data_IF_797001617850
#
_entry.id   IF_797001617850
#
_cell.length_a   1.000
_cell.length_b   1.000
_cell.length_c   1.000
_cell.angle_alpha   90.00
_cell.angle_beta   90.00
_cell.angle_gamma   90.00
#
_symmetry.space_group_name_H-M   'P 1'
#
loop_
_entity.id
_entity.type
_entity.pdbx_description
1 polymer ?
#
# COMPACT_ATOMS: atom_id res chain seq x y z
N UNK A 1 14.74 -19.68 29.45
CA UNK A 1 14.87 -20.22 27.91
C UNK A 1 16.20 -20.59 27.26
N UNK A 2 16.19 -21.79 26.55
CA UNK A 2 17.40 -21.96 25.82
C UNK A 2 17.72 -21.43 24.75
N UNK A 3 18.61 -20.62 24.37
CA UNK A 3 18.68 -20.01 23.29
C UNK A 3 19.41 -20.93 22.32
N UNK A 4 18.84 -21.54 20.98
CA UNK A 4 19.13 -22.41 20.24
C UNK A 4 19.43 -21.80 19.26
N UNK A 5 20.53 -22.59 18.12
CA UNK A 5 21.25 -21.72 17.36
C UNK A 5 20.31 -22.20 16.04
N UNK A 6 19.46 -21.18 15.27
CA UNK A 6 18.65 -21.63 13.91
C UNK A 6 18.88 -21.16 12.95
N UNK A 7 18.61 -21.67 11.49
CA UNK A 7 19.16 -20.92 10.36
C UNK A 7 18.40 -19.63 10.20
N UNK A 8 19.08 -19.14 9.43
CA UNK A 8 18.63 -17.47 8.69
C UNK A 8 17.02 -17.83 7.92
N UNK A 9 17.15 -18.72 7.12
CA UNK A 9 15.65 -19.14 6.73
C UNK A 9 14.81 -19.47 8.08
N UNK A 10 14.68 -20.16 8.96
CA UNK A 10 13.73 -20.35 10.08
C UNK A 10 13.68 -19.03 10.62
N UNK A 11 14.34 -18.40 10.84
CA UNK A 11 13.77 -17.06 11.33
C UNK A 11 12.89 -15.94 10.04
N UNK A 12 13.51 -15.85 9.18
CA UNK A 12 12.50 -15.32 8.08
C UNK A 12 11.12 -15.62 7.99
N UNK A 13 11.08 -17.16 8.04
CA UNK A 13 9.79 -17.94 8.29
C UNK A 13 9.20 -17.97 9.01
N UNK A 14 9.68 -17.48 10.39
CA UNK A 14 9.03 -17.70 11.92
C UNK A 14 8.88 -15.88 11.72
N UNK A 15 8.85 -14.83 11.36
CA UNK A 15 8.76 -13.55 11.34
C UNK A 15 7.65 -12.97 9.82
N UNK A 16 7.60 -13.80 9.10
CA UNK A 16 6.41 -13.93 7.72
C UNK A 16 5.44 -14.20 8.91
N UNK A 17 5.53 -15.88 9.24
CA UNK A 17 4.76 -16.01 10.13
C UNK A 17 3.90 -15.25 11.12
N UNK A 18 4.35 -14.40 12.02
CA UNK A 18 4.31 -13.86 12.87
C UNK A 18 3.26 -12.29 12.74
N UNK A 19 4.05 -11.96 10.87
CA UNK A 19 3.26 -10.68 10.69
C UNK A 19 2.14 -10.93 9.66
N UNK A 20 1.79 -12.25 9.51
CA UNK A 20 0.50 -12.56 8.77
C UNK A 20 -0.38 -13.26 9.66
N UNK A 21 0.30 -13.60 10.58
CA UNK A 21 -0.78 -14.10 11.40
C UNK A 21 -1.33 -12.65 12.31
N UNK A 22 -0.83 -11.49 12.81
CA UNK A 22 -1.49 -10.37 13.22
C UNK A 22 -2.23 -9.80 12.31
N UNK A 23 -3.72 -9.68 13.00
CA UNK A 23 -5.06 -9.06 12.10
C UNK A 23 -4.85 -7.45 12.15
N UNK A 24 -3.94 -6.80 12.83
CA UNK A 24 -3.90 -5.72 12.44
C UNK A 24 -2.78 -5.54 11.24
N UNK A 25 -2.09 -6.14 10.88
CA UNK A 25 -1.05 -5.75 9.37
C UNK A 25 -1.65 -6.83 8.00
N UNK A 26 -3.16 -7.39 8.28
CA UNK A 26 -4.27 -7.65 6.78
C UNK A 26 -4.63 -6.75 7.15
N UNK A 27 -4.74 -5.88 5.42
CA UNK A 27 -5.76 -5.17 4.77
C UNK A 27 -5.33 -3.44 5.57
N UNK A 28 -4.21 -3.38 5.87
CA UNK A 28 -3.79 -1.92 6.17
C UNK A 28 -4.22 -1.14 5.27
N UNK A 29 -4.21 0.45 5.43
CA UNK A 29 -4.70 1.34 4.86
C UNK A 29 -3.00 2.21 5.14
N UNK A 30 -2.00 2.46 4.07
CA UNK A 30 -0.90 3.25 4.00
C UNK A 30 -1.37 4.28 2.74
N UNK A 31 -0.34 5.84 3.53
CA UNK A 31 -0.96 6.29 2.26
C UNK A 31 1.24 6.93 2.42
N UNK A 32 1.39 7.18 0.94
CA UNK A 32 2.53 7.82 0.78
C UNK A 32 3.08 7.87 -0.57
N UNK A 33 4.26 8.36 -1.15
CA UNK A 33 4.65 9.33 -2.57
C UNK A 33 5.07 7.57 -2.84
N UNK A 34 4.89 7.56 -4.44
CA UNK A 34 5.31 6.26 -5.14
C UNK A 34 6.95 6.60 -5.78
N UNK A 35 7.90 5.88 -5.32
CA UNK A 35 9.15 5.92 -6.02
C UNK A 35 9.66 4.64 -6.29
N UNK A 36 10.74 4.73 -7.54
CA UNK A 36 10.95 3.12 -7.78
C UNK A 36 10.15 2.54 -8.70
N UNK A 37 8.96 2.92 -9.48
CA UNK A 37 8.16 1.76 -10.17
C UNK A 37 8.53 1.37 -11.06
N UNK A 38 8.37 0.05 -11.17
CA UNK A 38 8.58 -0.85 -11.94
C UNK A 38 7.75 -2.06 -12.79
N UNK A 39 7.02 -1.41 -14.26
CA UNK A 39 6.39 -2.51 -14.43
C UNK A 39 6.61 -3.81 -15.12
N UNK A 40 7.22 -4.93 -15.43
CA UNK A 40 7.77 -5.51 -16.13
C UNK A 40 6.73 -6.56 -16.91
N UNK A 41 7.13 -7.07 -17.78
CA UNK A 41 6.11 -7.84 -18.70
C UNK A 41 5.21 -8.74 -18.07
N UNK A 42 5.30 -9.28 -16.72
CA UNK A 42 4.76 -10.16 -15.92
C UNK A 42 3.48 -9.36 -15.54
N UNK A 43 3.51 -8.44 -15.62
CA UNK A 43 2.21 -7.82 -15.51
C UNK A 43 2.69 -7.22 -13.74
N UNK A 44 3.29 -7.84 -12.94
CA UNK A 44 3.17 -7.21 -11.80
C UNK A 44 4.28 -5.73 -11.64
N UNK A 45 3.41 -4.68 -10.58
CA UNK A 45 3.93 -3.70 -10.25
C UNK A 45 5.02 -3.89 -8.63
N UNK A 46 6.23 -3.05 -9.00
CA UNK A 46 7.60 -3.01 -8.16
C UNK A 46 7.31 -1.69 -7.62
N UNK A 47 7.25 -1.56 -6.73
CA UNK A 47 7.57 0.35 -6.42
C UNK A 47 7.77 0.23 -4.55
N UNK A 48 8.57 1.63 -4.18
CA UNK A 48 8.38 2.10 -2.91
C UNK A 48 7.47 2.99 -2.45
N UNK A 49 6.83 2.86 -1.66
CA UNK A 49 6.02 3.59 -1.17
C UNK A 49 6.79 4.12 0.35
N UNK A 50 6.62 6.02 -0.11
CA UNK A 50 7.58 6.68 1.07
C UNK A 50 6.61 7.99 1.90
N UNK A 51 7.27 8.32 3.07
CA UNK A 51 7.17 9.41 3.26
C UNK A 51 8.35 10.51 3.86
N UNK A 52 8.24 10.96 4.40
CA UNK A 52 9.11 12.24 4.94
C UNK A 52 10.96 11.29 5.69
N UNK A 53 10.50 10.31 6.46
CA UNK A 53 10.94 9.40 7.70
C UNK A 53 11.26 8.35 6.94
N UNK A 54 10.24 7.40 6.09
CA UNK A 54 10.32 6.11 5.91
C UNK A 54 10.34 5.55 4.50
N UNK A 55 10.48 4.71 4.38
CA UNK A 55 10.28 3.80 2.79
C UNK A 55 9.47 2.09 3.38
N UNK A 56 8.66 1.83 2.28
CA UNK A 56 8.52 0.32 2.45
C UNK A 56 8.41 -0.15 0.76
N UNK A 57 9.08 -1.35 0.74
CA UNK A 57 8.71 -2.16 -0.19
C UNK A 57 7.33 -2.46 -0.67
N UNK A 58 6.49 -2.11 -2.50
CA UNK A 58 5.57 -2.86 -2.22
C UNK A 58 5.62 -3.59 -3.66
N UNK A 59 4.58 -4.54 -3.39
CA UNK A 59 4.24 -5.20 -4.78
C UNK A 59 2.73 -5.41 -4.93
N UNK A 60 2.41 -5.22 -6.58
CA UNK A 60 1.28 -5.08 -7.15
C UNK A 60 0.99 -6.00 -8.25
N UNK A 61 0.48 -7.42 -7.31
CA UNK A 61 0.36 -8.65 -8.28
C UNK A 61 -0.67 -8.39 -9.70
N UNK A 62 -0.68 -8.58 -10.57
CA UNK A 62 -1.51 -8.16 -12.06
C UNK A 62 -2.61 -8.54 -11.90
N UNK A 63 -3.03 -9.51 -11.41
CA UNK A 63 -4.92 -9.70 -10.49
C UNK A 63 -5.20 -8.50 -10.03
N UNK A 64 -4.47 -7.64 -9.67
CA UNK A 64 -4.87 -6.36 -8.45
C UNK A 64 -5.01 -5.38 -9.42
N UNK A 65 -3.45 -5.05 -9.83
CA UNK A 65 -3.43 -3.61 -10.79
C UNK A 65 -4.45 -3.50 -11.70
N UNK A 66 -4.86 -4.53 -12.83
CA UNK A 66 -5.74 -4.47 -14.09
C UNK A 66 -6.92 -3.87 -13.41
N UNK A 67 -7.13 -3.68 -11.97
CA UNK A 67 -8.55 -3.21 -11.28
C UNK A 67 -8.28 -1.45 -10.59
N UNK A 68 -7.04 -0.74 -11.03
CA UNK A 68 -6.28 0.46 -11.39
C UNK A 68 -6.70 1.26 -12.38
N UNK A 69 -7.81 2.19 -11.77
CA UNK A 69 -8.50 2.67 -13.26
C UNK A 69 -7.88 4.09 -13.46
N UNK A 70 -6.52 4.38 -13.12
CA UNK A 70 -6.06 5.73 -13.03
C UNK A 70 -4.59 5.33 -13.54
N UNK A 71 -3.63 6.42 -13.99
CA UNK A 71 -2.31 6.00 -14.70
C UNK A 71 -1.50 6.27 -12.78
N UNK A 72 -0.86 5.37 -12.54
CA UNK A 72 0.23 5.02 -11.66
C UNK A 72 1.69 5.55 -12.31
N UNK A 73 2.66 6.39 -11.42
CA UNK A 73 3.74 7.07 -11.97
C UNK A 73 4.31 7.38 -10.68
N UNK A 74 5.92 7.55 -10.91
CA UNK A 74 6.76 7.65 -9.55
C UNK A 74 5.86 9.39 -9.35
N UNK A 75 6.14 9.68 -7.99
CA UNK A 75 5.90 11.41 -7.57
C UNK A 75 4.52 11.40 -7.13
N UNK A 76 3.65 10.64 -7.49
CA UNK A 76 2.21 9.99 -7.16
C UNK A 76 2.07 9.74 -5.55
N UNK A 77 1.34 10.81 -5.17
CA UNK A 77 1.01 10.41 -3.91
C UNK A 77 -0.42 9.32 -4.07
N UNK A 78 -0.36 8.45 -3.10
CA UNK A 78 -1.22 7.00 -3.44
C UNK A 78 -1.62 7.04 -1.58
N UNK A 79 -2.89 6.15 -2.15
CA UNK A 79 -3.55 5.37 -0.39
C UNK A 79 -3.45 4.33 -1.07
N UNK A 80 -3.35 2.80 -0.37
CA UNK A 80 -2.78 1.85 -1.19
C UNK A 80 -3.58 0.88 0.40
N UNK A 81 -4.43 -0.32 -0.10
CA UNK A 81 -4.40 -1.37 0.75
C UNK A 81 -3.76 -2.23 0.45
N UNK A 82 -3.10 -3.10 1.46
CA UNK A 82 -2.71 -4.55 1.44
C UNK A 82 -2.06 -5.19 2.55
N UNK A 83 -1.32 -6.18 2.79
CA UNK A 83 -1.10 -7.50 3.53
C UNK A 83 0.18 -6.93 3.89
N UNK A 84 1.11 -6.78 5.39
CA UNK A 84 2.39 -6.54 5.35
C UNK A 84 2.98 -7.95 5.45
N UNK A 85 4.01 -8.39 5.08
CA UNK A 85 4.48 -10.18 4.61
C UNK A 85 5.94 -9.67 4.51
N UNK A 86 6.78 -10.34 4.24
CA UNK A 86 8.18 -10.36 4.18
C UNK A 86 8.42 -11.41 2.72
N UNK A 87 9.37 -10.64 2.17
CA UNK A 87 9.62 -11.42 0.91
C UNK A 87 11.31 -12.47 1.75
N UNK A 88 10.34 -13.93 1.21
CA UNK A 88 11.32 -15.18 2.09
C UNK A 88 13.23 -15.00 1.68
N UNK A 89 12.72 -14.45 0.40
CA UNK A 89 14.34 -15.09 -0.22
C UNK A 89 15.38 -13.92 -0.07
N UNK A 90 14.83 -12.30 0.25
CA UNK A 90 15.62 -11.72 0.74
C UNK A 90 15.97 -10.77 2.60
N UNK A 91 14.83 -11.62 2.59
CA UNK A 91 14.18 -11.67 4.21
C UNK A 91 13.53 -9.79 4.48
N UNK A 92 13.41 -8.75 3.51
CA UNK A 92 12.61 -7.89 3.02
C UNK A 92 11.10 -7.70 3.44
N UNK A 93 11.10 -6.94 4.49
CA UNK A 93 9.43 -6.12 4.17
C UNK A 93 9.42 -5.75 3.58
N UNK A 94 7.52 -5.84 2.74
CA UNK A 94 7.00 -5.48 2.01
C UNK A 94 5.42 -5.38 2.39
N UNK A 95 4.45 -4.36 1.49
CA UNK A 95 3.29 -5.07 1.32
C UNK A 95 2.60 -5.52 0.23
N UNK A 96 1.82 -6.43 0.54
CA UNK A 96 1.00 -6.90 -0.65
C UNK A 96 0.25 -6.31 -1.18
N UNK A 97 -0.24 -5.21 -1.85
CA UNK A 97 -0.88 -4.04 -2.18
C UNK A 97 -2.09 -4.93 -2.93
N UNK A 98 -3.38 -4.86 -2.35
CA UNK A 98 -4.82 -5.27 -3.06
C UNK A 98 -5.38 -4.60 -3.41
N UNK A 99 -5.18 -3.23 -3.57
CA UNK A 99 -6.18 -2.03 -4.23
C UNK A 99 -4.74 -0.89 -3.56
N UNK A 100 -5.13 0.39 -4.86
CA UNK A 100 -4.48 1.62 -4.63
C UNK A 100 -5.63 2.68 -5.22
N UNK A 101 -5.75 3.72 -4.65
CA UNK A 101 -6.25 5.08 -4.99
C UNK A 101 -5.31 6.45 -4.88
N UNK A 102 -5.87 7.41 -6.05
CA UNK A 102 -4.95 8.80 -5.69
C UNK A 102 -4.95 9.23 -4.02
N UNK A 103 -4.35 9.48 -3.58
CA UNK A 103 -4.25 10.19 -2.69
C UNK A 103 -5.50 11.89 -2.27
N UNK A 104 -6.39 12.32 -1.42
CA UNK A 104 -7.03 13.18 -1.55
C UNK A 104 -8.20 13.20 -2.38
N UNK A 105 -8.91 12.32 -2.79
CA UNK A 105 -10.01 11.68 -3.32
C UNK A 105 -11.52 12.11 -2.39
N UNK A 106 -11.22 11.88 -1.24
CA UNK A 106 -11.82 11.63 -0.04
C UNK A 106 -12.25 12.97 0.38
N UNK A 107 -10.83 13.61 0.23
CA UNK A 107 -10.99 15.52 0.55
C UNK A 107 -11.85 16.45 -0.42
N UNK A 108 -11.39 15.80 -1.75
CA UNK A 108 -12.15 16.38 -2.54
C UNK A 108 -13.88 16.27 -2.17
N UNK A 109 -14.11 14.51 -1.44
CA UNK A 109 -15.49 14.45 -1.93
C UNK A 109 -16.32 15.33 -0.82
N UNK A 110 -15.55 15.35 0.16
CA UNK A 110 -16.28 16.43 1.25
C UNK A 110 -16.25 17.76 0.94
N UNK A 111 -15.19 18.24 0.29
CA UNK A 111 -15.55 19.91 0.01
C UNK A 111 -16.26 19.77 -1.11
N UNK A 112 -17.06 19.00 -2.14
CA UNK A 112 -18.30 18.83 -2.70
C UNK A 112 -19.13 18.77 -1.63
N UNK A 113 -19.95 18.12 -1.16
CA UNK A 113 -20.38 18.08 -0.40
C UNK A 113 -20.78 19.26 0.55
N UNK A 114 -19.81 20.06 0.93
CA UNK A 114 -19.76 21.34 1.92
C UNK A 114 -20.20 22.42 0.36
N UNK A 115 -19.66 22.39 -0.67
CA UNK A 115 -19.99 23.31 -1.44
C UNK A 115 -21.77 23.08 -1.69
N UNK A 116 -21.92 21.78 -2.34
CA UNK A 116 -23.13 21.48 -2.14
C UNK A 116 -24.64 22.19 -1.16
N UNK A 117 -24.06 21.72 0.00
CA UNK A 117 -25.24 22.21 1.20
C UNK A 117 -24.75 23.82 1.56
N UNK A 118 -24.02 24.29 0.72
CA UNK A 118 -23.91 26.27 0.63
C UNK A 118 -24.95 26.50 -0.45
N UNK A 119 -24.70 26.00 -1.29
CA UNK A 119 -25.38 26.30 -2.91
C UNK A 119 -26.82 25.94 -2.57
N UNK A 120 -27.45 24.97 -1.82
CA UNK A 120 -28.68 24.98 -1.50
C UNK A 120 -29.48 25.96 -0.49
N UNK A 121 -28.47 26.45 1.06
CA UNK A 121 -28.68 27.50 1.54
C UNK A 121 -28.35 28.86 0.70
N UNK A 122 -28.11 28.56 -0.68
CA UNK A 122 -28.03 30.20 -1.23
C UNK A 122 -29.13 30.01 -2.08
N UNK A 123 -30.17 29.31 -2.21
CA UNK A 123 -30.96 28.72 -3.12
C UNK A 123 -30.81 28.89 -4.60
N UNK A 124 -29.79 28.68 -4.89
CA UNK A 124 -28.64 28.51 -6.17
C UNK A 124 -29.13 27.17 -7.02
N UNK A 125 -30.20 25.92 -5.71
CA UNK A 125 -30.28 24.59 -6.35
C UNK A 125 -31.54 23.75 -5.58
#
# INVERSE_FOLDING_TARGET
MSRRIIPVSTLVHYLKGSLESDPVLHGVLVQGEISNLRKPYSGHWYFSLKDEKSSISCVMFSSYNRRTTFPVNNGDKVELKGDVSVYEAGGSLQIMVTAMRPAGIGDLYLKLEEMKKRLQEEGLF
#
